data_IF_089664307136
#
_entry.id   IF_089664307136
#
_cell.length_a   1.000
_cell.length_b   1.000
_cell.length_c   1.000
_cell.angle_alpha   90.00
_cell.angle_beta   90.00
_cell.angle_gamma   90.00
#
_symmetry.space_group_name_H-M   'P 1'
#
loop_
_entity.id
_entity.type
_entity.pdbx_description
1 polymer ?
#
# COMPACT_ATOMS: atom_id res chain seq x y z
N UNK A 1 -1.53 5.40 7.81
CA UNK A 1 -1.55 4.65 8.71
C UNK A 1 -2.58 3.62 8.95
N UNK A 2 -3.47 4.14 9.51
CA UNK A 2 -4.92 3.65 9.40
C UNK A 2 -5.28 2.75 8.71
N UNK A 3 -5.38 2.94 7.37
CA UNK A 3 -6.11 1.75 6.38
C UNK A 3 -4.84 1.32 6.16
N UNK A 4 -3.51 0.71 6.74
CA UNK A 4 -2.47 -0.39 6.46
C UNK A 4 -3.07 -1.15 7.94
N UNK A 5 -3.04 -0.56 9.02
CA UNK A 5 -3.32 -1.29 9.88
C UNK A 5 -4.90 -2.21 9.86
N UNK A 6 -5.56 -1.48 9.55
CA UNK A 6 -6.78 -2.43 9.10
C UNK A 6 -6.73 -3.38 8.33
N UNK A 7 -5.90 -3.19 7.07
CA UNK A 7 -5.52 -4.38 6.05
C UNK A 7 -5.04 -5.50 6.38
N UNK A 8 -3.96 -5.17 7.37
CA UNK A 8 -3.07 -5.92 8.45
C UNK A 8 -3.87 -6.82 9.12
N UNK A 9 -4.82 -6.45 9.55
CA UNK A 9 -5.81 -7.34 10.73
C UNK A 9 -5.96 -8.82 10.20
N UNK A 10 -6.09 -9.55 10.78
CA UNK A 10 -6.92 -10.69 10.25
C UNK A 10 -8.18 -11.04 9.71
N UNK A 11 -8.38 -11.27 8.83
CA UNK A 11 -9.64 -11.56 8.52
C UNK A 11 -10.02 -12.77 9.58
N UNK A 12 -11.21 -12.27 10.30
CA UNK A 12 -11.81 -13.19 11.32
C UNK A 12 -11.99 -14.88 11.85
N UNK A 13 -11.27 -15.30 10.70
CA UNK A 13 -11.19 -16.34 10.46
C UNK A 13 -9.91 -17.52 10.58
N UNK A 14 -8.92 -16.97 11.72
CA UNK A 14 -7.54 -17.93 11.89
C UNK A 14 -6.75 -17.86 10.80
N UNK A 15 -6.91 -17.41 9.36
CA UNK A 15 -5.81 -17.34 8.32
C UNK A 15 -5.03 -16.88 8.91
N UNK A 16 -3.93 -17.31 8.71
CA UNK A 16 -1.57 -16.75 8.55
C UNK A 16 -2.43 -15.21 8.13
N UNK A 17 -1.74 -14.17 9.18
CA UNK A 17 -1.47 -12.83 8.49
C UNK A 17 -0.59 -12.71 7.39
N UNK A 18 -1.49 -12.21 6.05
CA UNK A 18 -0.74 -12.91 4.26
C UNK A 18 0.02 -11.55 4.79
N UNK A 19 1.50 -11.25 4.29
CA UNK A 19 1.73 -10.21 3.51
C UNK A 19 1.66 -9.41 3.10
N UNK A 20 1.26 -8.20 3.35
CA UNK A 20 0.29 -6.90 2.28
C UNK A 20 1.77 -6.75 1.84
N UNK A 21 1.96 -6.81 0.88
CA UNK A 21 2.87 -5.82 -0.55
C UNK A 21 2.35 -4.71 -0.57
N UNK A 22 2.81 -3.86 -1.18
CA UNK A 22 2.86 -2.66 -1.52
C UNK A 22 2.12 -2.86 -2.78
N UNK A 23 2.10 -3.16 -4.01
CA UNK A 23 1.23 -3.55 -4.82
C UNK A 23 -0.21 -4.17 -4.46
N UNK A 24 -0.19 -5.12 -3.52
CA UNK A 24 -2.06 -5.46 -2.81
C UNK A 24 -2.37 -4.13 -2.16
N UNK A 25 -1.78 -3.12 -1.67
CA UNK A 25 -2.28 -2.08 -1.23
C UNK A 25 -2.82 -1.26 -2.06
N UNK A 26 -2.21 -1.08 -3.11
CA UNK A 26 -2.08 0.30 -4.03
C UNK A 26 -3.59 -0.68 -4.96
N UNK A 27 -4.00 -2.13 -4.77
CA UNK A 27 -4.99 -2.40 -5.62
C UNK A 27 -6.36 -2.53 -4.78
N UNK A 28 -6.03 -2.35 -3.30
CA UNK A 28 -7.39 -1.82 -2.03
C UNK A 28 -7.08 -0.41 -2.33
N UNK A 29 -6.53 0.55 -2.03
CA UNK A 29 -6.79 1.45 -2.55
C UNK A 29 -7.73 2.01 -3.47
N UNK A 30 -7.55 1.53 -4.59
CA UNK A 30 -8.41 1.63 -5.82
C UNK A 30 -9.97 0.68 -5.48
N UNK A 31 -9.96 -0.26 -5.24
CA UNK A 31 -11.01 -0.93 -5.14
C UNK A 31 -11.92 -0.73 -4.40
N UNK A 32 -11.11 -0.78 -3.33
CA UNK A 32 -11.97 -0.47 -1.67
C UNK A 32 -12.46 1.10 -1.76
N UNK A 33 -11.73 1.66 -2.11
CA UNK A 33 -11.95 3.36 -1.73
C UNK A 33 -11.70 4.78 -3.24
N UNK A 34 -11.56 3.62 -4.42
CA UNK A 34 -11.18 4.85 -4.95
C UNK A 34 -10.27 5.90 -5.65
N UNK A 35 -9.29 5.20 -5.05
CA UNK A 35 -7.64 6.06 -4.88
C UNK A 35 -7.01 5.66 -5.61
N UNK A 36 -6.82 6.71 -6.97
CA UNK A 36 -5.83 6.29 -8.21
C UNK A 36 -4.74 6.37 -8.02
N UNK A 37 -3.53 6.02 -7.14
CA UNK A 37 -1.88 6.32 -7.17
C UNK A 37 -1.30 6.34 -8.20
N UNK A 38 -1.20 5.01 -8.34
CA UNK A 38 0.08 4.69 -9.63
C UNK A 38 -0.40 4.59 -10.92
N UNK A 39 -1.66 4.58 -11.12
CA UNK A 39 -2.62 4.51 -12.62
C UNK A 39 -4.00 4.79 -12.90
N UNK A 40 -4.10 5.60 -13.62
CA UNK A 40 -5.32 6.41 -14.62
C UNK A 40 -6.41 5.78 -13.65
N UNK A 41 -7.48 6.91 -13.81
CA UNK A 41 -9.01 6.76 -12.76
C UNK A 41 -9.76 6.46 -14.30
N UNK A 42 -10.79 5.71 -14.60
CA UNK A 42 -11.85 5.66 -15.82
C UNK A 42 -12.07 6.92 -15.94
N UNK A 43 -12.24 7.10 -17.27
CA UNK A 43 -12.69 8.80 -17.80
C UNK A 43 -11.69 9.56 -17.50
N UNK A 44 -10.51 9.75 -17.04
CA UNK A 44 -9.63 10.86 -16.99
C UNK A 44 -8.22 10.29 -17.31
N UNK A 45 -7.74 10.85 -18.06
CA UNK A 45 -6.19 10.99 -18.78
C UNK A 45 -5.22 12.00 -17.43
N UNK A 46 -4.40 10.85 -16.58
CA UNK A 46 -3.65 11.41 -16.20
C UNK A 46 -2.12 11.46 -16.44
N UNK A 47 -1.28 12.30 -16.17
CA UNK A 47 0.15 12.06 -17.23
C UNK A 47 1.51 10.92 -16.50
N UNK A 48 1.57 10.24 -16.82
CA UNK A 48 2.47 9.09 -16.14
C UNK A 48 3.72 9.39 -15.17
N UNK A 49 4.07 11.04 -15.22
CA UNK A 49 4.74 11.40 -14.24
C UNK A 49 3.97 11.88 -12.48
N UNK A 50 3.07 12.43 -12.86
CA UNK A 50 2.41 12.45 -11.94
C UNK A 50 1.92 11.42 -10.95
N UNK A 51 1.52 10.17 -11.57
CA UNK A 51 1.15 8.99 -11.20
C UNK A 51 2.48 8.36 -10.68
N UNK A 52 4.16 8.78 -11.51
CA UNK A 52 5.25 8.31 -10.82
C UNK A 52 5.21 8.88 -9.45
N UNK A 53 4.99 10.53 -9.36
CA UNK A 53 4.82 11.15 -8.69
C UNK A 53 4.53 11.06 -7.33
N UNK A 54 3.09 10.75 -7.54
CA UNK A 54 1.96 10.19 -6.07
C UNK A 54 2.27 8.69 -5.57
N UNK A 55 2.82 7.87 -6.07
CA UNK A 55 3.33 6.99 -5.98
C UNK A 55 4.69 7.10 -4.70
N UNK A 56 5.77 7.40 -5.88
CA UNK A 56 6.90 8.27 -4.65
C UNK A 56 6.86 8.98 -3.47
N UNK A 57 5.75 9.33 -3.13
CA UNK A 57 5.05 9.71 -2.25
C UNK A 57 4.55 9.23 -1.20
N UNK A 58 3.80 8.08 -1.82
CA UNK A 58 3.00 7.51 -1.00
C UNK A 58 4.15 6.44 -0.61
N UNK A 59 5.24 6.15 -1.10
CA UNK A 59 6.18 5.16 -0.66
C UNK A 59 7.22 5.83 0.49
N UNK A 60 7.31 6.96 -0.03
CA UNK A 60 8.22 7.85 1.11
C UNK A 60 7.21 7.88 2.48
N UNK A 61 5.97 8.19 2.59
CA UNK A 61 4.88 8.25 3.73
C UNK A 61 4.74 7.09 4.36
N UNK A 62 5.05 5.56 3.66
CA UNK A 62 5.06 4.36 4.35
C UNK A 62 6.04 4.32 5.29
N UNK A 63 7.51 4.20 4.48
CA UNK A 63 8.99 4.48 5.01
C UNK A 63 8.44 5.14 6.08
N UNK A 64 8.61 6.58 5.95
CA UNK A 64 8.23 8.09 7.44
C UNK A 64 7.28 7.32 8.63
N UNK A 65 6.64 6.49 8.10
CA UNK A 65 5.90 6.11 9.29
C UNK A 65 6.44 4.62 9.81
N UNK A 66 7.09 4.16 9.27
CA UNK A 66 7.93 3.17 9.81
C UNK A 66 7.12 1.69 9.05
N UNK A 67 5.74 1.90 7.96
CA UNK A 67 4.53 0.93 7.95
C UNK A 67 5.47 0.18 6.78
N UNK A 68 6.65 0.43 6.19
CA UNK A 68 7.05 -0.12 4.92
C UNK A 68 8.52 -0.62 5.06
N UNK A 69 8.60 -2.33 5.08
CA UNK A 69 9.32 -3.31 4.92
C UNK A 69 10.30 -4.11 4.12
N UNK A 70 11.28 -3.51 3.61
CA UNK A 70 11.63 -4.46 2.00
C UNK A 70 12.97 -3.19 2.11
N UNK A 71 14.64 -4.06 1.49
CA UNK A 71 15.70 -3.76 1.33
C UNK A 71 15.80 -3.56 -0.02
N UNK A 72 15.83 -2.42 -0.69
CA UNK A 72 16.19 -2.54 -1.94
C UNK A 72 15.48 -2.29 -3.21
N UNK A 73 15.61 -1.82 -4.37
CA UNK A 73 14.46 -1.36 -5.30
C UNK A 73 13.57 -1.96 -6.23
N UNK A 74 13.70 -3.16 -5.66
CA UNK A 74 12.75 -4.42 -6.26
C UNK A 74 11.16 -4.05 -5.40
N UNK A 75 10.11 -3.50 -6.34
CA UNK A 75 9.29 -3.08 -5.85
C UNK A 75 8.53 -4.63 -5.62
N UNK A 76 8.40 -5.85 -5.98
CA UNK A 76 7.90 -6.56 -5.42
C UNK A 76 8.37 -7.86 -4.29
N UNK A 77 9.71 -6.76 -3.63
CA UNK A 77 10.45 -7.08 -2.43
C UNK A 77 9.78 -5.77 -1.32
N UNK A 78 8.77 -4.97 -1.51
CA UNK A 78 8.03 -4.00 -0.42
C UNK A 78 7.10 -4.60 0.03
N UNK A 79 6.79 -4.57 1.53
CA UNK A 79 5.98 -5.40 2.18
C UNK A 79 5.78 -4.04 3.08
N UNK A 80 4.41 -4.34 3.68
CA UNK A 80 3.86 -3.35 4.84
C UNK A 80 4.01 -4.29 6.45
N UNK A 81 3.84 -3.65 7.05
CA UNK A 81 3.92 -4.32 8.32
C UNK A 81 3.17 -3.16 9.25
N UNK A 82 3.06 -3.83 10.25
CA UNK A 82 2.29 -3.05 11.55
C UNK A 82 2.84 -2.40 12.22
N UNK A 83 3.47 -1.36 12.71
CA UNK A 83 3.60 -0.02 13.31
C UNK A 83 3.41 -0.62 14.73
N UNK A 84 2.62 -1.59 14.77
CA UNK A 84 2.24 -1.80 16.66
C UNK A 84 1.54 -3.42 16.21
N UNK A 85 2.57 -4.35 17.26
CA UNK A 85 1.48 -5.66 17.45
C UNK A 85 0.07 -5.18 17.76
N UNK A 86 -0.77 -5.73 16.79
CA UNK A 86 -2.40 -5.71 17.40
C UNK A 86 -2.19 -6.99 18.23
N UNK A 87 -2.36 -7.37 19.43
CA UNK A 87 -2.59 -7.76 20.44
C UNK A 87 -4.15 -8.43 20.16
#
# INVERSE_FOLDING_TARGET
DFLVHRHLRKDGEGKAARPLTLRRFLDILRDHYGLHVDREPPGMSVPQDLLRANKQCLERRLRDLGLLVGANDAESMKQLRARFDVA
#
